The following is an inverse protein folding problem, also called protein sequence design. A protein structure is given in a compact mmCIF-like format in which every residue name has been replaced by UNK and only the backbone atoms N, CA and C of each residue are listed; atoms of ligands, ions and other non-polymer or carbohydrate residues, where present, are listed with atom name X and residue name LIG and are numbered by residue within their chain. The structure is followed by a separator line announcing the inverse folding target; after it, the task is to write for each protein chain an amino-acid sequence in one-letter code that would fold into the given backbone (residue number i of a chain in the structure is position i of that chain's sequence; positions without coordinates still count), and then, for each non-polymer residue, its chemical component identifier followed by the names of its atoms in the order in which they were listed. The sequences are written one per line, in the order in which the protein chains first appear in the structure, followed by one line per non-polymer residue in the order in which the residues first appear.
data_IF_095573993349
#
_entry.id   IF_095573993349
#
_cell.length_a   1.000
_cell.length_b   1.000
_cell.length_c   1.000
_cell.angle_alpha   90.00
_cell.angle_beta   90.00
_cell.angle_gamma   90.00
#
_symmetry.space_group_name_H-M   'P 1'
#
loop_
_entity.id
_entity.type
_entity.pdbx_description
1 polymer ?
#
# COMPACT_ATOMS: atom_id res chain seq x y z
N UNK A 1 -31.23 16.46 11.02
CA UNK A 1 -30.33 15.81 9.44
C UNK A 1 -29.62 14.77 10.49
N UNK A 2 -30.26 13.34 9.65
CA UNK A 2 -29.07 12.23 10.37
C UNK A 2 -28.40 12.14 10.02
N UNK A 3 -27.18 12.25 10.99
CA UNK A 3 -25.90 11.80 10.78
C UNK A 3 -25.64 10.38 10.24
N UNK A 4 -25.13 10.63 9.19
CA UNK A 4 -25.00 9.55 8.39
C UNK A 4 -23.79 8.86 8.94
N UNK A 5 -23.38 7.53 8.70
CA UNK A 5 -22.12 7.23 9.37
C UNK A 5 -21.03 7.28 8.74
N UNK A 6 -19.76 8.14 8.99
CA UNK A 6 -18.50 8.46 8.42
C UNK A 6 -18.11 7.06 7.52
N UNK A 7 -17.86 7.21 6.42
CA UNK A 7 -17.65 6.41 5.27
C UNK A 7 -16.03 6.36 5.16
N UNK A 8 -15.36 5.53 5.34
CA UNK A 8 -14.13 5.62 5.50
C UNK A 8 -13.49 4.89 3.48
N UNK A 9 -13.17 5.61 3.11
CA UNK A 9 -12.60 5.11 1.35
C UNK A 9 -11.08 6.07 0.96
N UNK A 10 -10.32 5.68 2.33
CA UNK A 10 -8.81 5.70 2.22
C UNK A 10 -7.99 4.64 2.95
N UNK A 11 -8.21 3.49 2.19
CA UNK A 11 -7.72 2.50 2.74
C UNK A 11 -6.17 2.00 2.17
N UNK A 12 -5.91 2.74 0.85
CA UNK A 12 -4.49 2.39 0.12
C UNK A 12 -3.52 3.13 1.90
N UNK A 13 -4.26 4.79 2.22
CA UNK A 13 -3.32 4.99 3.09
C UNK A 13 -3.02 4.44 4.43
N UNK A 14 -3.90 3.77 4.80
CA UNK A 14 -4.18 2.78 5.85
C UNK A 14 -5.30 1.77 5.94
N UNK A 15 -5.12 0.23 6.14
CA UNK A 15 -6.69 -0.45 6.09
C UNK A 15 -7.63 -0.18 7.93
N UNK A 16 -8.70 -0.48 8.06
CA UNK A 16 -9.11 -1.00 9.19
C UNK A 16 -8.38 -2.14 10.08
N UNK A 17 -8.73 -1.89 11.06
CA UNK A 17 -7.98 -3.44 11.98
C UNK A 17 -8.98 -4.48 11.55
N UNK A 18 -8.31 -5.61 11.27
CA UNK A 18 -9.33 -7.27 11.33
C UNK A 18 -9.53 -7.66 12.30
N UNK A 19 -10.39 -7.97 12.65
CA UNK A 19 -10.89 -8.75 13.97
C UNK A 19 -9.87 -10.48 14.06
N UNK A 20 -9.37 -10.69 13.37
CA UNK A 20 -8.75 -11.78 13.28
C UNK A 20 -7.06 -11.00 13.95
N UNK A 21 -6.58 -10.16 13.30
CA UNK A 21 -5.07 -9.50 13.71
C UNK A 21 -5.50 -8.84 15.18
N UNK A 22 -6.88 -8.07 15.46
CA UNK A 22 -6.87 -8.19 17.22
C UNK A 22 -6.86 -8.96 17.94
N UNK A 23 -7.35 -10.10 17.63
CA UNK A 23 -7.69 -11.60 18.49
C UNK A 23 -6.03 -11.83 18.66
N UNK A 24 -5.90 -11.90 17.57
CA UNK A 24 -3.96 -12.36 17.44
C UNK A 24 -3.03 -11.66 18.48
N UNK A 25 -3.10 -10.41 18.57
CA UNK A 25 -2.38 -9.27 18.80
C UNK A 25 -2.59 -9.61 20.57
N UNK A 26 -3.99 -9.51 20.68
CA UNK A 26 -4.51 -9.95 22.24
C UNK A 26 -4.02 -11.18 22.66
N UNK A 27 -4.34 -11.81 22.08
CA UNK A 27 -3.41 -13.52 23.05
C UNK A 27 -1.56 -13.42 22.42
N UNK A 28 -1.00 -12.99 22.12
CA UNK A 28 0.04 -12.39 21.68
C UNK A 28 0.55 -11.87 22.75
N UNK A 29 -0.37 -10.68 23.44
CA UNK A 29 0.05 -9.95 24.63
C UNK A 29 0.35 -10.58 26.28
N UNK A 30 -0.15 -12.35 25.93
CA UNK A 30 0.03 -13.33 27.42
C UNK A 30 1.82 -13.86 26.99
N UNK A 31 2.54 -13.68 26.02
CA UNK A 31 2.81 -14.28 26.01
C UNK A 31 4.50 -13.60 26.21
N UNK A 32 4.73 -13.60 27.36
CA UNK A 32 5.65 -12.29 28.22
C UNK A 32 6.99 -13.06 27.96
N UNK A 33 7.93 -13.98 27.24
CA UNK A 33 8.92 -14.56 26.77
C UNK A 33 9.70 -13.43 25.95
N UNK A 34 10.94 -13.29 26.60
CA UNK A 34 12.20 -12.94 25.05
C UNK A 34 12.56 -14.29 24.08
N UNK A 35 12.56 -13.60 22.98
CA UNK A 35 12.83 -14.48 22.08
C UNK A 35 13.77 -15.05 21.99
N UNK A 36 14.93 -14.21 21.91
CA UNK A 36 16.35 -14.54 22.27
C UNK A 36 16.47 -15.52 23.77
N UNK A 37 15.71 -15.51 24.89
CA UNK A 37 15.46 -16.79 25.76
C UNK A 37 15.37 -18.28 25.44
N UNK A 38 16.54 -18.95 26.41
CA UNK A 38 16.51 -19.97 26.28
C UNK A 38 15.58 -20.84 26.59
N UNK A 39 14.70 -20.24 28.19
CA UNK A 39 14.32 -20.80 29.13
C UNK A 39 12.60 -21.00 28.16
N UNK A 40 11.27 -21.83 28.77
CA UNK A 40 10.35 -22.07 27.71
C UNK A 40 9.54 -21.27 27.41
N UNK A 41 9.27 -19.66 28.30
CA UNK A 41 8.59 -18.60 27.65
C UNK A 41 9.20 -18.10 26.57
N UNK A 42 10.95 -18.25 26.40
CA UNK A 42 11.26 -18.16 25.48
C UNK A 42 11.29 -18.19 23.98
N UNK A 43 11.51 -19.95 24.45
CA UNK A 43 11.09 -20.99 23.14
C UNK A 43 9.64 -20.61 22.34
N UNK A 44 8.47 -20.19 23.51
CA UNK A 44 7.52 -20.51 23.20
C UNK A 44 7.08 -18.58 22.13
N UNK A 45 8.07 -17.96 22.79
CA UNK A 45 7.68 -16.27 22.15
C UNK A 45 8.15 -16.44 20.62
N UNK A 46 9.29 -17.82 20.81
CA UNK A 46 10.10 -18.18 19.18
C UNK A 46 9.32 -18.43 18.53
N UNK A 47 8.93 -19.98 18.85
CA UNK A 47 7.82 -20.72 18.03
C UNK A 47 6.70 -19.73 17.49
N UNK A 48 6.01 -18.53 18.58
CA UNK A 48 5.24 -17.49 17.65
C UNK A 48 5.51 -16.67 16.37
N UNK A 49 6.92 -16.13 16.62
CA UNK A 49 7.27 -15.96 15.36
C UNK A 49 7.49 -15.93 14.36
N UNK A 50 8.43 -17.50 14.40
CA UNK A 50 8.53 -18.63 13.55
C UNK A 50 7.61 -19.10 12.65
N UNK A 51 6.29 -19.27 13.54
CA UNK A 51 4.67 -19.57 12.97
C UNK A 51 4.33 -18.58 12.22
N UNK A 52 4.29 -17.37 12.85
CA UNK A 52 3.88 -16.65 12.02
C UNK A 52 4.99 -15.76 10.75
N UNK A 53 6.24 -16.10 10.60
CA UNK A 53 7.54 -16.06 9.75
C UNK A 53 6.63 -16.64 8.54
N UNK A 54 6.74 -18.44 8.41
CA UNK A 54 5.79 -19.34 8.18
C UNK A 54 4.24 -19.06 7.63
N UNK A 55 3.24 -18.76 8.32
CA UNK A 55 2.34 -18.14 7.89
C UNK A 55 2.17 -16.85 7.09
N UNK A 56 3.04 -15.70 7.10
CA UNK A 56 3.00 -14.68 5.66
C UNK A 56 3.76 -15.42 4.70
N UNK A 57 4.77 -15.73 4.95
CA UNK A 57 5.54 -16.45 3.54
C UNK A 57 4.45 -17.48 2.53
N UNK A 58 3.59 -18.31 3.17
CA UNK A 58 2.41 -19.09 2.17
C UNK A 58 1.91 -17.97 1.66
N UNK A 59 1.16 -17.20 2.55
CA UNK A 59 0.18 -15.95 2.36
C UNK A 59 0.81 -15.33 0.89
N UNK A 60 1.96 -15.07 1.18
CA UNK A 60 2.92 -13.99 -0.24
C UNK A 60 3.64 -15.15 -1.36
N UNK A 61 3.04 -16.45 -1.45
CA UNK A 61 3.61 -17.34 -2.15
C UNK A 61 5.51 -17.25 -2.31
N UNK A 62 6.01 -17.22 -1.42
CA UNK A 62 7.58 -16.93 -0.84
C UNK A 62 7.90 -18.08 -0.08
N UNK A 63 7.35 -19.29 -0.29
CA UNK A 63 7.75 -20.69 0.34
C UNK A 63 9.76 -20.83 0.12
N UNK A 64 10.52 -20.96 1.18
CA UNK A 64 11.79 -21.05 0.89
C UNK A 64 12.68 -19.60 1.21
N UNK A 65 11.55 -18.47 1.07
CA UNK A 65 12.22 -17.64 1.06
C UNK A 65 12.65 -16.96 2.67
N UNK A 66 13.59 -16.25 2.82
CA UNK A 66 13.77 -15.38 4.18
C UNK A 66 12.87 -14.47 4.51
N UNK A 67 11.92 -14.15 5.34
CA UNK A 67 11.33 -12.93 5.44
C UNK A 67 11.47 -12.56 7.05
N UNK A 68 12.00 -10.80 7.03
CA UNK A 68 12.57 -10.32 7.55
C UNK A 68 11.59 -9.20 8.57
N UNK A 69 11.56 -9.27 9.62
CA UNK A 69 10.37 -8.30 10.25
C UNK A 69 10.95 -7.11 10.38
N UNK A 70 10.28 -6.25 10.22
CA UNK A 70 10.93 -5.06 10.67
C UNK A 70 9.78 -3.39 11.08
N UNK A 71 9.96 -2.68 11.15
CA UNK A 71 8.66 -1.55 11.60
C UNK A 71 7.41 -1.35 10.62
N UNK A 72 7.98 -1.48 9.41
CA UNK A 72 6.71 -1.30 8.26
C UNK A 72 7.72 -0.96 7.18
N UNK A 73 7.31 -0.92 6.04
CA UNK A 73 7.50 -0.63 4.85
C UNK A 73 8.69 0.40 4.38
N UNK A 74 8.69 1.30 5.37
CA UNK A 74 9.87 2.41 5.49
C UNK A 74 11.20 1.92 5.95
N UNK A 75 11.06 1.50 7.01
CA UNK A 75 12.63 0.66 7.30
C UNK A 75 12.96 -0.25 6.85
N UNK A 76 11.87 -1.26 5.84
CA UNK A 76 12.43 -2.09 4.77
C UNK A 76 12.85 -1.95 3.51
N UNK A 77 12.19 -0.45 2.87
CA UNK A 77 12.81 0.45 2.19
C UNK A 77 14.71 1.01 2.35
N UNK A 78 14.87 1.49 3.35
CA UNK A 78 16.04 2.12 4.30
C UNK A 78 17.11 0.78 3.98
N UNK A 79 16.41 -0.99 4.35
CA UNK A 79 17.12 -2.01 4.57
C UNK A 79 17.18 -2.47 3.16
N UNK A 80 16.22 -2.41 2.51
CA UNK A 80 17.07 -2.76 1.11
C UNK A 80 17.33 -2.24 0.00
N UNK A 81 16.78 -0.97 0.00
CA UNK A 81 18.69 0.12 -0.90
C UNK A 81 19.09 0.58 -0.45
N UNK A 82 19.63 0.59 0.78
CA UNK A 82 20.63 1.47 1.45
C UNK A 82 21.95 1.11 0.82
N UNK A 83 22.83 2.23 -0.17
CA UNK A 83 24.09 1.85 -0.47
C UNK A 83 24.11 1.47 -1.22
N UNK A 84 22.91 0.51 -1.90
CA UNK A 84 23.45 -0.77 -3.44
C UNK A 84 22.99 0.58 -4.68
N UNK A 85 22.80 1.74 -4.88
CA UNK A 85 22.96 2.73 -5.59
C UNK A 85 21.80 2.42 -7.16
N UNK A 86 20.57 1.55 -6.37
CA UNK A 86 19.44 1.60 -7.13
C UNK A 86 18.89 2.50 -8.17
N UNK A 87 18.08 2.22 -9.09
CA UNK A 87 17.08 3.24 -10.19
C UNK A 87 16.07 2.87 -10.15
N UNK A 88 15.20 4.00 -9.92
CA UNK A 88 13.68 3.64 -9.96
C UNK A 88 12.78 5.09 -10.80
N UNK A 89 11.55 5.06 -10.48
CA UNK A 89 11.10 5.96 -10.70
C UNK A 89 10.36 6.91 -9.71
N UNK A 90 10.24 8.38 -10.28
CA UNK A 90 9.75 9.39 -9.49
C UNK A 90 8.07 9.01 -8.71
N UNK A 91 7.27 7.51 -9.64
CA UNK A 91 6.75 7.20 -8.92
C UNK A 91 6.36 6.56 -7.90
N UNK A 92 7.16 5.88 -7.50
CA UNK A 92 7.87 5.30 -6.57
C UNK A 92 7.47 5.69 -4.97
N UNK A 93 7.47 5.48 -3.84
CA UNK A 93 7.14 5.81 -2.27
C UNK A 93 8.21 6.46 -1.93
N UNK A 94 8.07 7.85 -1.17
CA UNK A 94 8.81 9.08 -0.93
C UNK A 94 9.84 8.01 0.11
N UNK A 95 9.29 6.70 0.86
CA UNK A 95 10.33 5.82 1.59
C UNK A 95 11.54 5.55 0.75
N UNK A 96 11.25 4.92 -0.85
CA UNK A 96 12.09 4.68 -1.62
C UNK A 96 12.75 5.49 -2.32
N UNK A 97 11.94 6.48 -2.67
CA UNK A 97 12.94 7.40 -3.31
C UNK A 97 13.71 8.29 -2.78
N UNK A 98 13.97 8.01 -1.07
CA UNK A 98 15.38 8.68 0.12
C UNK A 98 16.37 7.62 -0.36
N UNK A 99 16.68 6.67 -1.25
CA UNK A 99 17.56 5.70 -0.86
C UNK A 99 17.87 5.39 -2.58
N UNK A 100 17.41 5.42 -3.26
CA UNK A 100 17.80 5.82 -5.10
C UNK A 100 17.92 6.53 -5.74
N UNK A 101 18.21 6.36 -7.31
CA UNK A 101 17.95 7.71 -8.19
C UNK A 101 16.47 7.30 -8.92
N UNK A 102 16.29 8.77 -9.09
CA UNK A 102 14.48 8.56 -9.65
C UNK A 102 14.61 8.44 -11.42
N UNK A 103 15.55 7.87 -11.56
CA UNK A 103 15.80 8.63 -12.93
C UNK A 103 15.02 7.35 -14.26
N UNK A 104 14.57 6.30 -14.11
CA UNK A 104 13.44 5.34 -14.54
C UNK A 104 12.06 6.51 -15.22
N UNK A 105 12.21 6.19 -16.87
CA UNK A 105 10.91 6.86 -17.34
C UNK A 105 9.75 6.24 -16.86
N UNK A 106 8.25 7.22 -16.87
CA UNK A 106 7.14 6.90 -16.60
C UNK A 106 6.44 7.38 -18.24
N UNK A 107 5.73 6.55 -18.29
CA UNK A 107 4.87 6.51 -19.63
C UNK A 107 3.66 7.26 -18.81
N UNK A 108 2.45 7.80 -20.47
CA UNK A 108 1.24 8.34 -19.75
C UNK A 108 0.49 7.58 -18.95
N UNK A 109 0.09 5.98 -19.44
CA UNK A 109 -0.35 4.90 -18.15
C UNK A 109 0.44 5.21 -17.08
N UNK A 110 1.39 5.39 -16.43
CA UNK A 110 2.23 5.40 -15.70
C UNK A 110 2.99 3.74 -15.07
N UNK A 111 3.22 3.39 -16.45
CA UNK A 111 4.25 2.42 -16.25
C UNK A 111 5.65 2.49 -16.30
N UNK A 112 6.54 2.04 -15.99
CA UNK A 112 8.45 2.18 -15.94
C UNK A 112 8.64 1.59 -16.87
N UNK A 113 9.66 2.11 -17.12
CA UNK A 113 10.72 1.62 -18.69
C UNK A 113 12.03 1.05 -17.53
N UNK A 114 12.62 -0.19 -17.08
CA UNK A 114 13.20 -1.02 -16.24
C UNK A 114 14.33 -1.34 -17.79
N UNK A 115 15.20 -0.59 -17.33
CA UNK A 115 16.24 -0.84 -18.36
C UNK A 115 17.26 -2.10 -17.67
N UNK A 116 17.64 -1.70 -16.44
CA UNK A 116 18.88 -3.12 -16.05
C UNK A 116 17.62 -3.67 -14.27
N UNK A 117 17.20 -4.40 -14.51
CA UNK A 117 16.36 -5.30 -13.28
C UNK A 117 17.21 -4.88 -11.68
N UNK A 118 18.01 -5.67 -12.31
CA UNK A 118 19.18 -6.28 -11.20
C UNK A 118 19.89 -4.95 -10.28
N UNK A 119 19.57 -3.58 -10.52
CA UNK A 119 20.16 -2.11 -10.47
C UNK A 119 18.81 -1.45 -9.86
N UNK A 120 17.17 -1.93 -10.10
CA UNK A 120 16.76 -1.18 -10.18
C UNK A 120 14.98 -1.64 -8.84
N UNK A 121 14.58 -0.83 -8.65
CA UNK A 121 13.32 -0.56 -7.61
C UNK A 121 12.12 -0.72 -8.72
N UNK A 122 11.27 -1.10 -8.56
CA UNK A 122 10.07 -1.05 -8.56
C UNK A 122 8.71 -1.23 -8.12
N UNK A 123 7.89 -0.35 -7.75
CA UNK A 123 6.52 -0.93 -6.84
C UNK A 123 6.00 -1.75 -7.87
N UNK A 124 4.99 -2.42 -7.21
CA UNK A 124 4.19 -3.31 -8.08
C UNK A 124 2.71 -2.96 -8.19
N UNK A 125 2.45 -1.68 -7.42
CA UNK A 125 1.38 -0.97 -7.63
C UNK A 125 1.39 0.53 -6.97
N UNK A 126 1.16 1.28 -7.79
CA UNK A 126 1.33 2.47 -7.41
C UNK A 126 -0.02 2.85 -6.44
N UNK A 127 -0.05 3.57 -5.00
CA UNK A 127 -0.85 4.30 -4.30
C UNK A 127 -1.35 5.06 -4.57
N UNK A 128 -1.09 6.27 -5.20
CA UNK A 128 -2.11 7.20 -6.20
C UNK A 128 -3.25 6.85 -7.11
N UNK A 129 -2.51 6.02 -8.14
CA UNK A 129 -3.56 5.40 -8.91
C UNK A 129 -3.72 4.32 -9.18
N UNK A 130 -3.53 3.61 -8.47
CA UNK A 130 -3.97 2.03 -8.32
C UNK A 130 -2.85 1.08 -9.82
N UNK A 131 -2.31 1.99 -10.58
CA UNK A 131 -1.77 1.56 -11.63
C UNK A 131 -0.62 0.04 -11.48
N UNK A 132 -0.82 -1.09 -12.16
CA UNK A 132 -0.03 -1.89 -11.72
C UNK A 132 1.29 -2.06 -12.67
N UNK A 133 2.34 -2.49 -12.42
CA UNK A 133 3.50 -2.82 -13.22
C UNK A 133 3.74 -4.23 -13.84
N UNK A 134 4.57 -4.12 -14.61
CA UNK A 134 4.94 -5.56 -15.29
C UNK A 134 6.35 -5.69 -14.84
N UNK A 135 6.28 -6.21 -13.92
CA UNK A 135 7.73 -6.71 -12.66
C UNK A 135 8.58 -7.46 -13.95
N UNK A 136 9.82 -6.77 -14.23
CA UNK A 136 11.14 -7.72 -15.29
C UNK A 136 11.91 -8.53 -14.48
N UNK A 137 11.97 -9.83 -14.88
CA UNK A 137 12.93 -11.25 -14.36
C UNK A 137 14.36 -10.22 -14.08
N UNK A 138 14.40 -10.52 -12.47
CA UNK A 138 16.12 -10.28 -12.16
C UNK A 138 16.10 -9.14 -11.49
N UNK A 139 14.56 -8.29 -10.88
CA UNK A 139 14.25 -7.25 -10.62
C UNK A 139 14.83 -7.08 -9.20
N UNK A 140 15.82 -6.11 -8.29
CA UNK A 140 16.58 -6.35 -7.48
C UNK A 140 15.60 -5.87 -5.99
N UNK A 141 14.73 -4.82 -5.93
CA UNK A 141 13.45 -4.60 -4.94
C UNK A 141 12.20 -4.44 -5.44
N UNK A 142 11.63 -5.12 -5.09
CA UNK A 142 9.73 -4.00 -5.37
C UNK A 142 9.13 -3.68 -4.30
N UNK A 143 8.10 -3.02 -4.40
CA UNK A 143 7.14 -2.49 -3.17
C UNK A 143 6.35 -3.17 -3.58
N UNK A 144 5.39 -4.24 -2.44
CA UNK A 144 4.85 -5.03 -2.96
C UNK A 144 3.28 -4.30 -1.92
N UNK A 145 3.80 -3.46 -1.36
CA UNK A 145 3.37 -2.69 -0.07
C UNK A 145 1.57 -2.59 -0.78
N UNK A 146 1.29 -1.99 -1.67
CA UNK A 146 -0.20 -1.94 -2.02
C UNK A 146 -0.71 -3.25 -3.26
N UNK A 147 -0.11 -4.25 -3.50
CA UNK A 147 -0.61 -5.13 -4.35
C UNK A 147 -1.04 -6.81 -3.00
N UNK A 148 -0.03 -6.68 -2.06
CA UNK A 148 -0.16 -8.00 -1.76
C UNK A 148 -1.57 -7.77 -0.79
N UNK A 149 -2.15 -9.22 -0.85
CA UNK A 149 -3.50 -9.22 -0.46
C UNK A 149 -4.26 -8.48 -1.03
N UNK A 150 -3.92 -7.66 -1.76
CA UNK A 150 -4.94 -7.43 -2.92
C UNK A 150 -5.23 -7.82 -4.50
N UNK A 151 -3.73 -8.63 -4.90
CA UNK A 151 -4.14 -9.09 -5.78
C UNK A 151 -3.48 -10.30 -5.77
N UNK A 152 -3.18 -11.32 -6.35
CA UNK A 152 -2.58 -12.56 -6.63
C UNK A 152 -1.21 -12.44 -7.06
N UNK A 153 -0.94 -12.76 -5.78
CA UNK A 153 0.75 -12.98 -5.90
C UNK A 153 1.54 -13.88 -5.68
N UNK A 154 2.32 -14.12 -6.26
CA UNK A 154 3.39 -15.39 -5.56
C UNK A 154 5.13 -14.97 -5.55
N UNK A 155 5.70 -14.57 -4.40
CA UNK A 155 7.09 -13.78 -4.76
C UNK A 155 8.19 -14.83 -5.19
N UNK A 156 8.01 -16.31 -5.13
CA UNK A 156 8.56 -16.99 -6.03
C UNK A 156 8.95 -16.88 -7.45
N UNK A 157 7.47 -16.11 -8.16
CA UNK A 157 7.55 -16.30 -9.42
C UNK A 157 7.03 -14.63 -9.88
N UNK A 158 7.50 -13.81 -9.12
CA UNK A 158 7.68 -12.39 -9.38
C UNK A 158 9.19 -12.01 -10.22
N UNK A 159 10.19 -13.13 -10.20
CA UNK A 159 11.21 -13.09 -10.75
C UNK A 159 12.34 -11.67 -9.71
N UNK A 160 11.87 -11.27 -8.42
CA UNK A 160 12.32 -10.11 -8.17
C UNK A 160 13.95 -10.95 -6.77
N UNK A 161 14.25 -9.91 -6.49
CA UNK A 161 15.30 -10.53 -4.93
C UNK A 161 14.71 -10.13 -3.84
N UNK A 162 14.16 -9.03 -3.57
CA UNK A 162 13.52 -8.55 -2.15
C UNK A 162 12.20 -7.96 -2.62
N UNK A 163 11.21 -8.10 -1.89
CA UNK A 163 9.62 -7.45 -2.22
C UNK A 163 9.57 -7.05 -0.36
N UNK A 164 8.98 -5.27 -0.62
CA UNK A 164 8.35 -5.26 0.84
C UNK A 164 7.40 -5.24 0.76
N UNK A 165 6.72 -4.90 2.30
CA UNK A 165 5.40 -5.72 2.97
C UNK A 165 4.83 -4.91 3.94
N UNK A 166 3.19 -4.31 4.52
CA UNK A 166 3.18 -3.32 5.41
C UNK A 166 2.10 -3.99 5.70
N UNK A 167 1.75 -4.65 7.09
CA UNK A 167 0.70 -5.17 7.76
C UNK A 167 -0.62 -4.11 8.07
N UNK A 168 -0.73 -3.20 7.89
CA UNK A 168 -1.41 -1.97 7.62
C UNK A 168 -1.86 -1.86 6.34
N UNK A 169 -1.65 -2.29 5.66
CA UNK A 169 -2.07 -2.54 3.92
C UNK A 169 -3.25 -3.15 4.08
N UNK A 170 -3.28 -4.31 5.02
CA UNK A 170 -4.01 -5.63 4.71
C UNK A 170 -4.80 -5.22 6.02
N UNK A 171 -4.94 -4.51 6.73
CA UNK A 171 -5.54 -4.47 8.01
C UNK A 171 -5.18 -5.26 9.51
N UNK A 172 -3.76 -5.55 8.99
CA UNK A 172 -2.83 -5.42 10.39
C UNK A 172 -2.74 -4.44 11.30
N UNK A 173 -1.95 -4.43 12.26
CA UNK A 173 -1.27 -3.89 12.96
C UNK A 173 -0.73 -2.37 12.15
N UNK A 174 -0.12 -1.10 12.81
CA UNK A 174 0.52 -0.05 12.52
C UNK A 174 2.25 -0.58 12.96
N UNK A 175 3.06 -0.18 12.59
CA UNK A 175 4.11 -0.22 13.54
C UNK A 175 4.78 -1.94 13.41
N UNK A 176 4.45 -2.69 12.12
CA UNK A 176 4.99 -3.94 11.86
C UNK A 176 5.30 -3.93 10.16
N UNK A 177 6.09 -4.14 9.11
CA UNK A 177 5.95 -5.12 8.32
C UNK A 177 7.45 -5.59 8.08
N UNK A 178 7.83 -6.57 6.75
CA UNK A 178 8.60 -7.09 6.63
C UNK A 178 9.08 -6.61 5.24
N UNK A 179 10.68 -7.17 5.46
CA UNK A 179 11.50 -7.43 3.70
C UNK A 179 11.41 -8.97 3.43
N UNK A 180 10.96 -9.34 2.31
CA UNK A 180 11.13 -11.17 1.87
C UNK A 180 12.64 -10.77 1.09
N UNK A 181 13.38 -11.75 1.15
CA UNK A 181 14.42 -11.86 0.57
C UNK A 181 14.66 -13.17 -0.13
N UNK A 182 15.04 -13.79 -1.42
CA UNK A 182 15.49 -14.61 -1.74
C UNK A 182 16.67 -15.30 -0.83
N UNK A 183 16.41 -16.50 -0.88
CA UNK A 183 17.40 -16.98 0.26
C UNK A 183 18.86 -17.21 -0.17
N UNK A 184 19.88 -16.49 0.14
CA UNK A 184 21.04 -17.01 -0.23
C UNK A 184 21.28 -15.54 -0.20
N UNK A 185 20.63 -14.56 -0.19
CA UNK A 185 20.77 -13.20 -0.59
C UNK A 185 22.05 -12.41 0.45
N UNK A 186 22.76 -11.95 0.73
CA UNK A 186 23.60 -11.15 1.32
C UNK A 186 22.79 -9.78 1.81
N UNK A 187 22.62 -9.42 2.76
CA UNK A 187 22.33 -8.29 3.05
C UNK A 187 22.59 -7.67 4.62
N UNK A 188 23.15 -6.31 4.73
CA UNK A 188 24.15 -5.69 6.12
C UNK A 188 22.61 -5.25 6.61
N UNK A 189 22.99 -5.12 7.59
CA UNK A 189 21.94 -4.45 9.03
C UNK A 189 21.86 -2.76 8.86
N UNK A 190 20.99 -2.66 8.58
CA UNK A 190 20.67 -1.00 9.01
C UNK A 190 20.71 -0.55 10.37
N UNK A 191 19.72 -1.41 11.48
CA UNK A 191 19.45 -1.76 12.76
C UNK A 191 20.87 -2.52 13.17
N UNK A 192 21.66 -2.00 13.81
CA UNK A 192 23.15 -3.16 14.53
C UNK A 192 22.94 -3.40 16.04
N UNK A 193 23.40 -4.57 16.41
CA UNK A 193 23.04 -5.09 17.95
C UNK A 193 23.17 -6.30 18.06
N UNK A 194 21.85 -6.83 18.52
CA UNK A 194 22.13 -8.15 19.21
C UNK A 194 22.10 -9.29 18.09
N UNK A 195 21.53 -9.22 16.87
CA UNK A 195 21.62 -9.99 15.63
C UNK A 195 20.54 -10.51 15.59
N UNK A 196 19.08 -10.25 16.01
CA UNK A 196 17.82 -10.50 15.72
C UNK A 196 18.04 -10.65 14.56
N UNK A 197 16.63 -11.46 13.75
CA UNK A 197 16.18 -11.51 12.78
C UNK A 197 17.63 -12.24 11.72
N UNK A 198 18.22 -12.86 12.29
CA UNK A 198 19.31 -13.58 11.51
C UNK A 198 20.42 -12.64 11.40
N UNK A 199 20.34 -11.85 12.29
CA UNK A 199 21.78 -10.55 11.88
C UNK A 199 21.44 -9.69 11.06
N UNK A 200 20.49 -9.06 10.82
CA UNK A 200 19.92 -8.79 9.50
C UNK A 200 19.13 -7.13 10.36
N UNK A 201 18.32 -6.90 11.09
CA UNK A 201 17.72 -6.17 12.10
C UNK A 201 17.63 -6.69 13.59
N UNK A 202 18.45 -6.02 14.18
CA UNK A 202 18.57 -6.05 15.59
C UNK A 202 17.37 -5.23 16.13
N UNK A 203 17.20 -5.89 17.52
CA UNK A 203 16.54 -5.32 18.42
C UNK A 203 15.23 -6.02 18.77
N UNK A 204 14.77 -6.05 20.60
CA UNK A 204 13.70 -7.50 20.43
C UNK A 204 12.52 -6.96 19.75
N UNK A 205 11.90 -8.44 19.20
CA UNK A 205 10.97 -8.43 18.03
C UNK A 205 9.89 -8.42 18.96
N UNK A 206 8.55 -7.60 17.88
CA UNK A 206 7.06 -6.90 18.27
C UNK A 206 6.62 -7.95 18.13
N UNK A 207 6.55 -9.27 18.75
CA UNK A 207 5.26 -10.44 19.01
C UNK A 207 4.29 -9.98 18.78
N UNK A 208 3.78 -9.12 19.15
CA UNK A 208 2.27 -8.45 19.07
C UNK A 208 1.91 -7.55 17.53
N UNK A 209 2.83 -7.46 17.20
CA UNK A 209 3.27 -6.68 16.10
C UNK A 209 2.93 -8.01 14.53
N UNK A 210 3.86 -8.48 15.03
CA UNK A 210 4.01 -10.06 14.24
C UNK A 210 2.81 -10.64 14.09
N UNK A 211 2.24 -11.27 15.43
CA UNK A 211 1.44 -12.00 15.59
C UNK A 211 0.07 -11.47 14.25
N UNK A 212 -0.07 -9.79 14.82
CA UNK A 212 -1.12 -9.66 14.64
C UNK A 212 -1.43 -9.21 12.38
N UNK A 213 0.15 -9.09 12.38
CA UNK A 213 0.59 -9.05 10.93
C UNK A 213 0.26 -10.14 9.96
N UNK A 214 0.39 -11.77 10.92
CA UNK A 214 0.47 -13.18 10.20
C UNK A 214 -1.07 -13.21 9.90
N UNK A 215 -1.58 -12.83 11.14
CA UNK A 215 -2.92 -13.00 11.25
C UNK A 215 -3.91 -11.97 9.92
N UNK A 216 -3.61 -11.08 9.68
CA UNK A 216 -3.97 -10.00 8.67
C UNK A 216 -3.36 -11.00 7.39
N UNK A 217 -2.22 -11.30 7.03
CA UNK A 217 -2.33 -11.95 6.11
C UNK A 217 -2.82 -13.33 5.21
N UNK A 218 -2.78 -13.97 6.33
CA UNK A 218 -3.91 -15.24 6.30
C UNK A 218 -5.56 -14.88 5.92
N UNK A 219 -6.05 -13.71 6.44
CA UNK A 219 -7.61 -13.00 6.48
C UNK A 219 -7.78 -12.75 4.88
N UNK A 220 -6.22 -11.43 4.63
CA UNK A 220 -6.34 -11.38 2.93
C UNK A 220 -5.91 -12.24 1.84
N UNK A 221 -5.29 -13.32 2.44
CA UNK A 221 -4.82 -14.52 1.31
C UNK A 221 -6.80 -15.11 1.22
N UNK A 222 -7.24 -15.33 2.34
CA UNK A 222 -8.66 -15.70 2.07
C UNK A 222 -9.68 -15.04 1.39
N UNK A 223 -9.63 -14.00 1.64
CA UNK A 223 -10.67 -13.12 0.98
C UNK A 223 -10.00 -12.98 -0.79
N UNK A 224 -8.61 -13.29 -1.75
CA UNK A 224 -8.31 -13.33 -2.69
C UNK A 224 -9.17 -14.42 -3.03
N UNK A 225 -8.87 -15.63 -2.42
CA UNK A 225 -9.42 -16.87 -2.74
C UNK A 225 -10.86 -17.11 -2.70
N UNK A 226 -11.44 -16.21 -1.67
CA UNK A 226 -13.15 -16.33 -1.87
C UNK A 226 -14.01 -15.02 -2.84
N UNK A 227 -12.87 -14.55 -3.56
CA UNK A 227 -13.15 -13.38 -4.98
C UNK A 227 -13.77 -12.14 -4.26
N UNK A 228 -13.22 -11.70 -2.96
CA UNK A 228 -13.62 -10.22 -2.64
C UNK A 228 -13.36 -9.60 -2.77
N UNK A 229 -12.20 -9.32 -4.17
CA UNK A 229 -11.50 -8.28 -4.71
C UNK A 229 -12.39 -8.04 -6.00
N UNK A 230 -12.91 -8.97 -6.43
CA UNK A 230 -13.73 -8.79 -7.59
C UNK A 230 -14.99 -8.52 -7.16
N UNK A 231 -15.39 -8.49 -5.85
CA UNK A 231 -16.95 -7.28 -5.83
C UNK A 231 -16.18 -6.12 -5.61
N UNK A 232 -14.95 -5.87 -4.66
CA UNK A 232 -14.55 -3.98 -4.58
C UNK A 232 -14.21 -4.15 -5.99
N UNK A 233 -14.16 -4.13 -7.23
CA UNK A 233 -13.35 -3.61 -8.87
C UNK A 233 -14.99 -3.46 -8.94
N UNK A 234 -16.42 -4.28 -8.76
CA UNK A 234 -17.14 -4.01 -9.40
C UNK A 234 -17.45 -2.91 -8.84
N UNK A 235 -17.35 -2.19 -7.36
CA UNK A 235 -17.75 -1.25 -6.40
C UNK A 235 -17.10 -0.20 -6.96
N UNK A 236 -16.06 -0.16 -7.16
CA UNK A 236 -14.49 0.74 -7.49
C UNK A 236 -15.17 1.37 -9.34
N UNK A 237 -15.74 0.17 -10.18
CA UNK A 237 -16.43 0.41 -11.32
C UNK A 237 -17.86 1.38 -11.63
N UNK A 238 -18.80 1.01 -10.39
CA UNK A 238 -19.66 2.02 -10.32
C UNK A 238 -19.54 3.15 -9.50
N UNK A 239 -18.43 3.56 -9.09
CA UNK A 239 -17.96 4.77 -8.20
C UNK A 239 -17.67 5.77 -9.73
N UNK A 240 -16.91 4.99 -10.19
CA UNK A 240 -16.33 5.71 -11.47
C UNK A 240 -17.37 6.32 -12.83
N UNK A 241 -17.98 5.14 -12.86
CA UNK A 241 -19.40 5.23 -13.38
C UNK A 241 -20.36 6.27 -13.29
N UNK A 242 -20.89 6.18 -11.73
CA UNK A 242 -21.57 7.24 -11.42
C UNK A 242 -21.21 8.59 -11.14
N UNK A 243 -19.74 9.11 -10.79
CA UNK A 243 -19.22 10.18 -11.25
C UNK A 243 -19.05 10.46 -12.73
N UNK A 244 -18.63 9.70 -13.89
CA UNK A 244 -18.35 10.03 -14.84
C UNK A 244 -19.77 10.65 -16.08
N UNK A 245 -20.61 9.79 -15.39
CA UNK A 245 -21.92 10.22 -15.90
C UNK A 245 -23.02 11.83 -15.31
N UNK A 246 -22.04 11.94 -14.05
CA UNK A 246 -22.65 13.36 -13.88
C UNK A 246 -21.59 14.28 -13.70
N UNK A 247 -20.28 14.57 -14.13
CA UNK A 247 -19.35 14.96 -14.68
C UNK A 247 -18.41 14.90 -15.17
N UNK A 248 -18.65 14.67 -16.64
CA UNK A 248 -17.85 14.04 -17.92
C UNK A 248 -16.69 14.68 -17.54
N UNK A 249 -16.17 15.78 -17.32
CA UNK A 249 -15.01 16.91 -17.65
C UNK A 249 -14.02 16.15 -16.65
N UNK A 250 -14.39 15.21 -15.57
CA UNK A 250 -13.46 14.62 -14.88
C UNK A 250 -12.59 13.14 -15.77
N UNK A 251 -11.20 13.47 -15.16
CA UNK A 251 -9.97 12.75 -15.63
C UNK A 251 -9.69 11.39 -14.63
N UNK A 252 -10.39 10.54 -15.08
CA UNK A 252 -9.87 9.21 -14.30
C UNK A 252 -8.39 8.78 -14.98
N UNK A 253 -7.41 9.30 -14.03
CA UNK A 253 -6.11 8.89 -13.63
C UNK A 253 -5.75 7.37 -14.21
N UNK A 254 -4.84 7.10 -15.09
CA UNK A 254 -4.75 5.47 -15.11
C UNK A 254 -5.77 4.40 -15.96
N UNK A 255 -7.17 4.83 -16.05
CA UNK A 255 -8.52 4.73 -16.65
C UNK A 255 -8.23 3.22 -17.48
N UNK A 256 -6.96 3.38 -18.78
CA UNK A 256 -6.75 2.33 -19.78
C UNK A 256 -5.79 1.29 -19.58
N UNK A 257 -5.02 1.53 -18.28
CA UNK A 257 -4.16 0.61 -17.52
C UNK A 257 -4.66 -0.09 -16.56
N UNK A 258 -3.99 -1.55 -16.51
CA UNK A 258 -4.30 -2.93 -15.56
C UNK A 258 -3.85 -1.66 -14.15
N UNK A 259 -5.14 -1.51 -12.95
CA UNK A 259 -5.33 -1.01 -11.63
C UNK A 259 -5.43 -2.07 -10.42
N UNK A 260 -5.10 -1.88 -9.48
CA UNK A 260 -5.82 -2.28 -8.21
C UNK A 260 -7.53 -1.97 -8.43
N UNK A 261 -7.69 -3.17 -7.58
CA UNK A 261 -9.41 -3.78 -7.95
C UNK A 261 -10.13 -2.10 -7.33
N UNK A 262 -8.95 -1.76 -6.08
CA UNK A 262 -9.83 -0.99 -5.07
C UNK A 262 -9.57 1.15 -5.55
N UNK A 263 -8.87 1.29 -6.35
CA UNK A 263 -8.59 2.21 -6.33
C UNK A 263 -8.97 2.84 -7.55
N UNK A 264 -9.37 4.38 -7.44
CA UNK A 264 -9.66 5.06 -8.13
C UNK A 264 -8.86 6.56 -7.75
N UNK A 265 -8.20 7.35 -8.50
CA UNK A 265 -7.67 8.60 -8.73
C UNK A 265 -8.41 9.20 -10.23
N UNK A 266 -8.66 10.27 -9.73
CA UNK A 266 -9.37 10.98 -10.67
C UNK A 266 -9.21 12.71 -10.39
N UNK A 267 -8.87 13.41 -11.20
CA UNK A 267 -8.40 15.04 -11.26
C UNK A 267 -9.72 15.70 -12.04
N UNK A 268 -9.90 17.26 -11.38
CA UNK A 268 -10.97 17.58 -11.92
C UNK A 268 -9.90 18.89 -11.87
N UNK A 269 -9.49 19.40 -13.14
CA UNK A 269 -8.54 21.00 -13.37
C UNK A 269 -9.56 21.85 -12.76
N UNK A 270 -8.99 22.60 -11.76
CA UNK A 270 -9.26 24.05 -11.52
C UNK A 270 -9.96 23.96 -9.90
N UNK A 271 -10.23 22.87 -9.54
CA UNK A 271 -10.68 22.36 -8.26
C UNK A 271 -9.76 21.87 -7.17
N UNK A 272 -9.08 22.82 -6.34
CA UNK A 272 -7.45 21.79 -5.68
C UNK A 272 -8.29 20.52 -4.87
N UNK A 273 -7.37 19.66 -5.03
CA UNK A 273 -7.85 18.27 -4.12
C UNK A 273 -7.86 18.37 -2.74
N UNK A 274 -7.14 19.65 -1.73
CA UNK A 274 -7.49 19.23 -0.59
C UNK A 274 -8.54 20.41 -0.16
N UNK A 275 -9.36 21.15 -1.15
CA UNK A 275 -10.58 21.49 -0.86
C UNK A 275 -11.81 20.30 -1.18
N UNK A 276 -12.01 19.80 -2.54
CA UNK A 276 -12.04 18.28 -2.15
C UNK A 276 -12.04 17.72 -1.22
N UNK A 277 -10.56 17.35 -0.44
CA UNK A 277 -10.93 16.37 0.49
C UNK A 277 -11.56 16.82 1.83
N UNK A 278 -11.15 18.49 2.24
CA UNK A 278 -11.76 18.76 3.05
C UNK A 278 -13.98 19.11 3.10
N UNK A 279 -14.40 19.32 1.53
CA UNK A 279 -15.64 19.25 1.66
C UNK A 279 -16.37 17.98 1.59
N UNK A 280 -15.36 16.94 1.18
CA UNK A 280 -15.76 15.36 1.48
C UNK A 280 -15.48 15.30 2.75
N UNK A 281 -14.79 15.28 3.40
CA UNK A 281 -14.53 15.16 5.06
C UNK A 281 -15.62 15.83 5.80
N UNK A 282 -16.64 16.81 5.25
CA UNK A 282 -17.36 17.70 5.84
C UNK A 282 -19.05 16.57 5.45
N UNK A 283 -18.65 16.25 4.32
CA UNK A 283 -19.99 15.70 3.64
C UNK A 283 -19.48 13.90 4.22
N UNK A 284 -18.78 13.56 5.36
CA UNK A 284 -18.59 12.21 6.27
C UNK A 284 -17.62 11.07 5.42
N UNK A 285 -17.17 11.57 4.41
CA UNK A 285 -15.99 10.62 3.83
C UNK A 285 -14.63 11.01 4.01
N UNK A 286 -13.86 9.80 4.18
CA UNK A 286 -12.16 10.21 4.68
C UNK A 286 -11.90 9.58 3.13
N UNK A 287 -11.19 10.61 2.35
CA UNK A 287 -10.71 10.51 1.22
C UNK A 287 -9.26 10.89 1.24
N UNK A 288 -8.48 11.01 0.21
CA UNK A 288 -7.09 11.43 -0.20
C UNK A 288 -7.28 12.60 -0.72
N UNK A 289 -6.00 12.98 -0.97
CA UNK A 289 -5.20 14.30 -1.98
C UNK A 289 -4.20 13.73 -2.37
N UNK A 290 -3.55 13.75 -3.78
CA UNK A 290 -2.29 13.25 -4.27
C UNK A 290 -1.11 13.87 -3.22
N UNK A 291 0.26 13.41 -3.15
CA UNK A 291 1.03 13.89 -2.07
C UNK A 291 0.51 13.70 -0.62
N UNK A 292 -0.49 13.24 -0.23
CA UNK A 292 -0.41 13.74 1.24
C UNK A 292 0.15 13.10 2.32
N UNK A 293 1.24 12.51 1.88
CA UNK A 293 2.15 12.10 2.45
C UNK A 293 3.44 13.02 3.00
N UNK A 294 3.49 14.20 2.14
CA UNK A 294 4.22 15.23 1.81
C UNK A 294 4.34 16.06 3.17
N UNK A 295 4.86 16.21 4.43
CA UNK A 295 5.25 16.94 5.10
C UNK A 295 4.28 18.30 5.44
N UNK A 296 3.31 18.54 5.43
CA UNK A 296 2.18 19.50 5.38
C UNK A 296 2.15 20.76 4.72
N UNK A 297 2.95 20.44 3.46
CA UNK A 297 2.91 21.79 2.40
C UNK A 297 2.28 21.11 0.84
N UNK A 298 1.32 21.67 0.58
CA UNK A 298 0.78 21.17 -0.70
C UNK A 298 1.34 21.44 -1.92
N UNK A 299 1.60 20.24 -2.40
CA UNK A 299 2.72 20.51 -3.66
C UNK A 299 1.69 19.05 -4.47
N UNK A 300 1.37 19.77 -6.06
CA UNK A 300 1.44 18.58 -7.38
C UNK A 300 1.73 17.42 -7.15
N UNK A 301 0.79 16.49 -7.25
CA UNK A 301 1.61 15.01 -7.15
C UNK A 301 2.73 14.61 -8.24
N UNK A 302 3.62 14.47 -7.46
CA UNK A 302 4.93 13.70 -8.23
C UNK A 302 4.36 12.61 -9.32
N UNK A 303 3.91 11.63 -8.74
CA UNK A 303 3.22 10.78 -10.09
C UNK A 303 2.56 11.13 -10.67
N UNK A 304 1.72 12.13 -10.68
CA UNK A 304 0.78 12.37 -12.09
C UNK A 304 1.48 13.73 -12.95
N UNK A 305 2.67 14.20 -12.06
CA UNK A 305 4.05 14.92 -13.30
C UNK A 305 4.85 13.89 -13.69
N UNK A 306 5.11 12.97 -13.46
CA UNK A 306 5.97 11.82 -14.01
C UNK A 306 4.71 11.32 -15.18
N UNK A 307 3.57 11.07 -15.08
CA UNK A 307 2.52 10.37 -16.43
C UNK A 307 2.68 11.49 -17.10
N UNK A 308 2.99 12.88 -17.04
CA UNK A 308 2.78 14.01 -17.87
C UNK A 308 2.14 14.82 -17.80
N UNK A 309 0.63 15.07 -16.71
CA UNK A 309 -0.27 15.48 -16.38
C UNK A 309 0.28 16.89 -15.99
N UNK A 310 -0.15 18.04 -16.50
CA UNK A 310 0.16 19.18 -16.28
C UNK A 310 -0.12 19.50 -14.75
N UNK A 311 0.90 20.70 -13.79
CA UNK A 311 0.83 21.55 -12.57
C UNK A 311 -1.02 21.30 -12.48
N UNK A 312 -1.62 21.79 -12.68
CA UNK A 312 -3.13 22.41 -12.82
C UNK A 312 -3.97 20.89 -12.99
N UNK A 313 -3.62 20.01 -13.76
CA UNK A 313 -4.97 18.22 -13.34
C UNK A 313 -4.37 17.94 -12.46
N UNK A 314 -2.54 18.07 -12.23
CA UNK A 314 -2.34 17.33 -10.71
C UNK A 314 -2.64 17.56 -9.56
N UNK A 315 -3.10 19.02 -9.26
CA UNK A 315 -3.24 19.63 -8.26
C UNK A 315 -4.85 19.61 -7.93
N UNK A 316 -5.24 19.27 -8.93
CA UNK A 316 -7.14 18.77 -8.65
C UNK A 316 -7.42 16.87 -8.52
N UNK A 317 -6.22 16.37 -8.43
CA UNK A 317 -6.19 15.17 -8.26
C UNK A 317 -7.10 14.68 -6.57
N UNK A 318 -7.90 13.55 -6.80
CA UNK A 318 -8.42 12.96 -5.42
C UNK A 318 -7.98 11.35 -6.09
N UNK A 319 -7.75 10.73 -3.90
CA UNK A 319 -7.88 9.11 -4.27
C UNK A 319 -8.75 9.12 -3.49
N UNK A 320 -9.45 7.83 -4.07
CA UNK A 320 -10.47 6.87 -3.31
C UNK A 320 -10.57 5.74 -3.38
N UNK A 321 -9.95 5.08 -2.12
CA UNK A 321 -9.70 3.53 -1.90
C UNK A 321 -10.52 3.35 -0.96
N UNK A 322 -11.32 2.18 -1.74
CA UNK A 322 -11.94 1.20 -0.81
C UNK A 322 -11.55 -0.21 -0.68
N UNK A 323 -12.15 -0.86 0.17
CA UNK A 323 -12.23 -2.58 0.65
C UNK A 323 -13.24 -3.37 1.10
N UNK A 324 -13.01 -4.77 1.62
CA UNK A 324 -13.68 -5.62 1.71
C UNK A 324 -15.13 -5.10 2.56
N UNK A 325 -14.94 -4.48 3.41
CA UNK A 325 -16.46 -3.54 4.26
C UNK A 325 -16.88 -2.47 3.39
N UNK A 326 -16.54 -2.12 2.18
CA UNK A 326 -17.58 -0.73 1.56
C UNK A 326 -18.43 -1.81 0.78
N UNK A 327 -19.68 -1.10 0.79
CA UNK A 327 -21.08 -1.30 -0.11
C UNK A 327 -21.26 -0.39 -1.12
N UNK A 328 -22.25 -1.11 -1.98
CA UNK A 328 -22.45 -0.13 -2.89
C UNK A 328 -23.27 1.24 -2.60
N UNK A 329 -24.08 1.06 -1.42
CA UNK A 329 -24.82 2.71 -0.83
C UNK A 329 -23.66 3.57 -0.45
N UNK A 330 -22.53 3.09 -0.09
CA UNK A 330 -21.27 3.82 0.54
C UNK A 330 -20.56 4.68 -0.76
N UNK A 331 -20.84 3.68 -2.00
CA UNK A 331 -19.73 4.51 -3.18
C UNK A 331 -20.71 5.56 -4.00
N UNK A 332 -22.45 4.71 -3.85
CA UNK A 332 -23.29 5.78 -4.65
C UNK A 332 -22.70 7.20 -3.90
N UNK A 333 -23.63 7.03 -2.41
CA UNK A 333 -23.61 8.52 -1.52
C UNK A 333 -22.49 9.26 -1.47
N UNK A 334 -21.11 8.35 -1.84
CA UNK A 334 -20.00 9.17 -2.22
C UNK A 334 -19.88 9.82 -3.69
N UNK A 335 -20.29 9.04 -4.74
CA UNK A 335 -20.57 9.57 -6.18
C UNK A 335 -21.56 10.57 -6.07
N UNK A 336 -22.59 10.54 -5.59
CA UNK A 336 -23.81 11.91 -5.20
C UNK A 336 -23.30 12.66 -4.59
N UNK A 337 -22.83 12.97 -3.64
CA UNK A 337 -22.28 14.11 -2.56
C UNK A 337 -21.29 14.77 -3.25
N UNK A 338 -19.96 13.85 -4.13
CA UNK A 338 -18.95 14.84 -4.55
C UNK A 338 -19.10 15.26 -5.84
N UNK A 339 -20.69 14.73 -6.68
CA UNK A 339 -21.31 15.43 -8.12
C UNK A 339 -21.41 16.58 -7.24
N UNK A 340 -22.16 16.73 -6.58
CA UNK A 340 -22.90 18.03 -6.14
C UNK A 340 -22.35 19.03 -5.69
N UNK A 341 -20.79 19.62 -5.09
CA UNK A 341 -19.81 19.72 -4.30
C UNK A 341 -18.95 20.49 -5.73
N UNK A 342 -19.24 19.04 -6.73
CA UNK A 342 -18.55 19.80 -8.26
C UNK A 342 -19.38 20.65 -9.20
N UNK A 343 -20.59 20.65 -8.70
CA UNK A 343 -21.64 21.56 -9.49
C UNK A 343 -21.80 22.42 -9.10
N UNK A 344 -21.54 22.75 -7.94
CA UNK A 344 -21.32 23.91 -7.09
C UNK A 344 -19.92 25.32 -7.47
N UNK A 345 -19.01 24.05 -7.56
CA UNK A 345 -18.10 24.63 -7.51
C UNK A 345 -17.15 25.24 -8.80
N UNK A 346 -18.25 23.96 -9.86
CA UNK A 346 -18.39 24.78 -11.64
C UNK A 346 -19.27 26.65 -11.90
N UNK A 347 -20.33 26.43 -10.65
CA UNK A 347 -21.05 27.36 -10.46
C UNK A 347 -20.73 28.74 -10.17
N UNK A 348 -19.68 28.29 -9.66
CA UNK A 348 -18.55 29.74 -8.97
C UNK A 348 -17.76 30.54 -9.46
N UNK A 349 -17.08 29.45 -10.64
CA UNK A 349 -15.75 29.64 -11.82
C UNK A 349 -16.46 29.80 -12.86
N UNK A 350 -17.33 29.50 -13.21
CA UNK A 350 -18.75 30.87 -14.58
C UNK A 350 -19.19 32.19 -14.54
#
# INVERSE_FOLDING_TARGET
MSFSARTYLDYNATAPLRPEAKAAMSAAMDVIGNPSSVHAEGRAAKALIERARGQIATAFGADGADVIFTSGATEAASLACAGRGLHGAKVEHDAVRAWITDDLAVDALGHVTVTHPGQSVLQMANSETGVLQTLPDGLAVTDATQAFGKIPVAFNWLGVTMAMLSAHKLGGPKGIGALVIRRGTDLAAQIRGGGQEMGRRSGTENIVGIAGFAAAAEAAARDLADGVWERVEKLRDILESSIAGAAPQTIFVGKAAARLPNTSCFATPGWKGETQVMQMDLAGFAISAGSACSSGKARPSDTLGAMGYDAATASGAIRVSIGPATTEEDVLRFAEAWCDKERKHRARAA
#
